data_IF_015638915146
#
_entry.id   IF_015638915146
#
_cell.length_a   1.000
_cell.length_b   1.000
_cell.length_c   1.000
_cell.angle_alpha   90.00
_cell.angle_beta   90.00
_cell.angle_gamma   90.00
#
_symmetry.space_group_name_H-M   'P 1'
#
loop_
_entity.id
_entity.type
_entity.pdbx_description
1 polymer ?
#
# COMPACT_ATOMS: atom_id res chain seq x y z
N UNK A 1 0.97 -9.92 -2.38
CA UNK A 1 1.94 -10.39 -3.28
C UNK A 1 2.75 -11.46 -2.86
N UNK A 2 2.83 -12.23 -3.57
CA UNK A 2 3.44 -13.84 -3.67
C UNK A 2 4.96 -13.29 -4.55
N UNK A 3 6.06 -13.51 -3.72
CA UNK A 3 7.06 -13.04 -4.16
C UNK A 3 7.98 -13.85 -4.54
N UNK A 4 8.88 -14.54 -5.31
CA UNK A 4 9.42 -16.16 -5.61
C UNK A 4 10.87 -15.32 -4.69
N UNK A 5 10.87 -15.69 -3.45
CA UNK A 5 12.16 -16.06 -3.19
C UNK A 5 13.14 -16.99 -2.69
N UNK A 6 14.27 -17.30 -2.79
CA UNK A 6 15.50 -18.52 -2.76
C UNK A 6 14.36 -19.64 -1.87
N UNK A 7 14.17 -19.69 -0.69
CA UNK A 7 13.35 -20.43 -0.11
C UNK A 7 12.07 -20.74 -0.31
N UNK A 8 11.72 -20.19 -2.02
CA UNK A 8 10.36 -20.95 -2.14
C UNK A 8 9.35 -19.22 -2.65
N UNK A 9 8.12 -19.44 -2.69
CA UNK A 9 7.06 -18.23 -2.89
C UNK A 9 6.69 -17.73 -0.92
N UNK A 10 6.76 -16.55 -1.25
CA UNK A 10 6.66 -15.93 -0.03
C UNK A 10 5.64 -15.18 -0.78
N UNK A 11 4.74 -14.82 0.60
CA UNK A 11 3.43 -14.25 0.71
C UNK A 11 3.37 -12.83 1.87
N UNK A 12 3.47 -12.22 1.42
CA UNK A 12 3.54 -10.74 1.71
C UNK A 12 1.89 -10.29 2.00
N UNK A 13 1.70 -9.19 2.40
CA UNK A 13 0.73 -8.30 2.59
C UNK A 13 1.13 -6.54 2.60
N UNK A 14 0.89 -5.41 2.29
CA UNK A 14 0.96 -4.11 1.90
C UNK A 14 -0.36 -3.73 1.91
N UNK A 15 -0.28 -2.82 3.16
CA UNK A 15 -1.07 -1.60 2.74
C UNK A 15 -0.83 -0.65 1.65
N UNK A 16 -2.25 -0.24 0.48
CA UNK A 16 -2.62 0.36 -1.14
C UNK A 16 -1.75 2.27 0.27
N UNK A 17 -1.17 2.69 -1.40
CA UNK A 17 -0.46 3.85 -0.68
C UNK A 17 -1.47 4.88 -2.23
N UNK A 18 -1.56 4.29 -2.84
CA UNK A 18 -2.68 5.13 -4.34
C UNK A 18 -3.52 5.41 -3.90
N UNK A 19 -4.34 6.56 -4.12
CA UNK A 19 -5.47 6.59 -3.98
C UNK A 19 -6.54 5.74 -4.99
N UNK A 20 -7.82 5.19 -4.96
CA UNK A 20 -8.74 4.66 -5.05
C UNK A 20 -9.22 5.33 -6.75
N UNK A 21 -8.89 6.75 -6.14
CA UNK A 21 -9.58 7.71 -7.45
C UNK A 21 -8.76 7.41 -8.58
N UNK A 22 -8.01 6.82 -8.61
CA UNK A 22 -7.05 6.89 -9.84
C UNK A 22 -6.84 5.57 -10.20
N UNK A 23 -7.87 5.28 -11.26
CA UNK A 23 -7.83 3.48 -11.90
C UNK A 23 -6.22 3.34 -12.61
N UNK A 24 -6.42 1.87 -12.81
CA UNK A 24 -5.48 1.44 -13.39
C UNK A 24 -4.00 1.17 -12.98
N UNK A 25 -3.83 2.58 -11.75
CA UNK A 25 -2.58 2.54 -10.97
C UNK A 25 -2.27 2.22 -9.67
N UNK A 26 -1.99 0.87 -8.97
CA UNK A 26 -1.79 0.39 -7.39
C UNK A 26 -0.43 0.85 -7.33
N UNK A 27 -0.45 1.71 -6.00
CA UNK A 27 0.85 1.96 -5.49
C UNK A 27 1.10 0.91 -3.92
N UNK A 28 2.34 0.84 -3.97
CA UNK A 28 2.78 0.22 -2.20
C UNK A 28 3.73 0.80 -2.14
N UNK A 29 3.96 1.69 -0.84
CA UNK A 29 5.09 2.22 -0.48
C UNK A 29 5.58 1.49 0.62
N UNK A 30 6.82 0.62 0.68
CA UNK A 30 7.14 -0.34 1.24
C UNK A 30 8.55 0.68 1.95
N UNK A 31 9.04 0.04 3.29
CA UNK A 31 10.17 0.08 3.99
C UNK A 31 11.12 -1.55 4.15
N UNK A 32 12.27 -1.71 3.59
CA UNK A 32 12.84 -2.86 3.61
C UNK A 32 13.42 -2.86 4.88
N UNK A 33 13.01 -3.51 6.66
CA UNK A 33 13.82 -4.12 7.33
C UNK A 33 15.23 -4.82 7.18
N UNK A 34 16.01 -4.69 8.18
CA UNK A 34 17.28 -5.45 8.30
C UNK A 34 17.27 -6.49 7.62
N UNK A 35 15.98 -7.41 8.59
CA UNK A 35 15.67 -8.87 7.98
C UNK A 35 15.01 -9.24 6.58
N UNK A 36 14.39 -8.12 6.23
CA UNK A 36 12.75 -8.49 5.39
C UNK A 36 13.43 -9.34 4.28
N UNK A 37 13.03 -10.16 3.93
CA UNK A 37 13.22 -11.27 3.13
C UNK A 37 12.79 -10.38 1.56
N UNK A 38 11.18 -10.62 1.89
CA UNK A 38 10.70 -10.16 1.20
C UNK A 38 10.41 -8.45 0.24
N UNK A 39 10.94 -7.83 1.14
CA UNK A 39 11.03 -6.58 0.57
C UNK A 39 12.56 -5.91 0.10
N UNK A 40 12.92 -6.67 0.29
CA UNK A 40 14.78 -6.87 0.11
C UNK A 40 14.70 -7.63 -1.49
N UNK A 41 13.96 -8.73 -1.28
CA UNK A 41 14.14 -9.41 -2.77
C UNK A 41 12.86 -8.67 -4.12
N UNK A 42 11.88 -7.24 -3.94
CA UNK A 42 11.51 -6.62 -4.23
C UNK A 42 12.47 -5.27 -4.57
N UNK A 43 13.02 -5.15 -4.00
CA UNK A 43 14.42 -3.66 -4.56
C UNK A 43 15.02 -4.44 -5.01
N UNK A 44 15.35 -5.60 -5.33
CA UNK A 44 16.95 -6.69 -5.66
C UNK A 44 16.42 -6.61 -7.61
N UNK A 45 14.91 -6.88 -7.33
CA UNK A 45 14.77 -7.77 -8.62
C UNK A 45 13.54 -7.37 -9.63
N UNK A 46 12.57 -6.82 -8.65
CA UNK A 46 11.61 -5.69 -9.25
C UNK A 46 12.24 -4.81 -10.38
N UNK A 47 11.62 -4.91 -11.97
CA UNK A 47 11.86 -3.38 -12.68
C UNK A 47 10.87 -3.38 -13.56
N UNK A 48 10.71 -2.31 -14.20
CA UNK A 48 9.78 -2.21 -15.02
C UNK A 48 9.75 -3.40 -16.00
N UNK A 49 8.21 -3.56 -16.22
CA UNK A 49 8.02 -4.80 -17.17
C UNK A 49 7.38 -6.28 -16.40
N UNK A 50 8.03 -5.72 -14.92
CA UNK A 50 7.88 -7.38 -14.22
C UNK A 50 6.46 -7.37 -13.63
N UNK A 51 6.06 -8.98 -13.62
CA UNK A 51 4.60 -9.40 -13.79
C UNK A 51 4.54 -9.88 -11.79
N UNK A 52 4.12 -9.65 -10.85
CA UNK A 52 3.84 -10.01 -9.55
C UNK A 52 2.73 -10.43 -9.63
N UNK A 53 2.34 -11.83 -8.59
CA UNK A 53 0.60 -11.94 -8.29
C UNK A 53 0.17 -11.48 -7.14
N UNK A 54 -0.83 -10.40 -7.48
CA UNK A 54 -1.57 -9.63 -6.55
C UNK A 54 -2.85 -10.67 -5.75
N UNK A 55 -3.48 -10.36 -4.40
CA UNK A 55 -4.30 -11.10 -3.98
C UNK A 55 -5.13 -10.09 -2.99
N UNK A 56 -6.37 -10.23 -3.39
CA UNK A 56 -7.13 -8.97 -2.56
C UNK A 56 -7.38 -7.88 -3.94
N UNK A 57 -8.17 -6.61 -3.47
CA UNK A 57 -8.03 -5.77 -2.16
C UNK A 57 -8.88 -6.60 -0.78
N UNK A 58 -7.75 -6.25 0.21
CA UNK A 58 -8.27 -6.82 1.73
C UNK A 58 -8.16 -5.85 2.68
N UNK A 59 -8.92 -5.88 3.94
CA UNK A 59 -8.42 -5.13 4.73
C UNK A 59 -10.03 -4.04 5.45
N UNK A 60 -10.25 -3.92 6.72
CA UNK A 60 -11.22 -3.22 7.00
C UNK A 60 -10.63 -1.40 7.77
N UNK A 61 -9.66 -1.57 7.60
CA UNK A 61 -8.89 -0.04 8.04
C UNK A 61 -9.78 1.13 6.67
N UNK A 62 -10.64 1.30 6.52
CA UNK A 62 -10.71 2.61 5.40
C UNK A 62 -11.90 3.89 6.18
N UNK A 63 -11.49 4.84 5.99
CA UNK A 63 -12.03 5.80 5.72
C UNK A 63 -13.92 5.68 5.15
N UNK A 64 -13.90 4.82 4.33
CA UNK A 64 -15.25 4.55 3.63
C UNK A 64 -16.12 3.95 4.39
N UNK A 65 -15.30 2.79 5.08
CA UNK A 65 -16.34 1.86 6.28
C UNK A 65 -16.50 2.90 7.51
N UNK A 66 -15.82 4.02 8.20
CA UNK A 66 -15.91 4.34 8.85
C UNK A 66 -15.98 6.35 9.23
N UNK A 67 -17.15 6.51 7.84
CA UNK A 67 -17.61 8.08 7.63
C UNK A 67 -17.36 8.95 8.84
N UNK A 68 -17.16 9.98 8.75
CA UNK A 68 -17.06 11.47 9.42
C UNK A 68 -16.96 12.86 8.96
N UNK A 69 -17.46 13.72 9.73
CA UNK A 69 -16.88 15.35 9.34
C UNK A 69 -15.78 15.66 9.90
N UNK A 70 -14.73 14.93 10.49
CA UNK A 70 -13.43 15.59 9.97
C UNK A 70 -12.26 14.51 10.73
N UNK A 71 -11.47 13.99 9.92
CA UNK A 71 -10.77 13.00 10.69
C UNK A 71 -9.28 13.74 11.25
N UNK A 72 -8.41 12.85 11.98
CA UNK A 72 -7.45 12.91 12.40
C UNK A 72 -6.57 11.26 12.03
N UNK A 73 -5.16 11.79 11.53
CA UNK A 73 -4.10 10.76 10.68
C UNK A 73 -3.20 10.84 11.91
N UNK A 74 -2.73 9.87 12.83
CA UNK A 74 -1.63 9.37 13.49
C UNK A 74 -0.66 8.31 13.10
N UNK A 75 0.19 8.34 12.50
CA UNK A 75 1.23 7.27 12.21
C UNK A 75 3.06 7.39 12.38
N UNK A 76 3.30 6.13 12.47
CA UNK A 76 4.88 6.39 12.45
C UNK A 76 5.49 5.27 11.23
N UNK A 77 6.30 5.63 10.79
CA UNK A 77 7.32 4.50 9.63
C UNK A 77 6.39 4.57 8.58
N UNK A 78 6.60 3.18 8.27
CA UNK A 78 5.47 2.99 6.80
C UNK A 78 4.24 2.62 6.97
N UNK A 79 3.38 3.02 8.58
CA UNK A 79 2.21 3.07 9.38
C UNK A 79 1.40 4.05 8.06
N UNK A 80 1.99 5.40 7.52
CA UNK A 80 1.58 5.83 7.14
C UNK A 80 0.48 5.98 5.84
N UNK A 81 0.92 4.65 4.98
CA UNK A 81 0.73 4.25 3.84
C UNK A 81 -1.03 4.25 3.77
N UNK A 82 -1.99 4.04 4.23
CA UNK A 82 -3.25 3.74 4.44
C UNK A 82 -3.78 5.57 4.46
N UNK A 83 -3.12 5.91 5.43
CA UNK A 83 -3.27 7.50 5.62
C UNK A 83 -2.96 8.23 4.58
N UNK A 84 -2.05 7.96 3.78
CA UNK A 84 -1.81 8.71 2.27
C UNK A 84 -2.65 8.31 1.34
N UNK A 85 -2.87 7.19 1.38
CA UNK A 85 -3.64 6.58 0.74
C UNK A 85 -5.52 7.40 0.83
N UNK A 86 -6.12 7.56 1.94
CA UNK A 86 -7.42 8.36 1.96
C UNK A 86 -7.09 9.38 2.36
N UNK A 87 -6.12 10.05 2.38
CA UNK A 87 -6.28 11.81 2.64
C UNK A 87 -5.52 12.33 0.77
N UNK A 88 -5.22 11.16 0.03
CA UNK A 88 -4.93 11.64 -1.38
C UNK A 88 -6.43 11.66 -2.09
N UNK A 89 -7.82 10.47 -1.44
CA UNK A 89 -8.95 10.43 -2.25
C UNK A 89 -9.31 11.64 -1.62
N UNK A 90 -9.33 12.06 -0.33
CA UNK A 90 -9.64 13.30 0.03
C UNK A 90 -9.84 14.60 -0.76
N UNK A 91 -8.34 15.01 -0.75
CA UNK A 91 -8.07 15.63 -1.57
C UNK A 91 -8.47 15.78 -3.29
N UNK A 92 -8.45 14.67 -3.54
CA UNK A 92 -9.20 14.52 -5.17
C UNK A 92 -10.65 14.67 -5.15
N UNK A 93 -11.40 14.88 -3.68
CA UNK A 93 -12.98 14.45 -3.63
C UNK A 93 -13.50 15.92 -3.11
N UNK A 94 -12.41 16.44 -2.53
CA UNK A 94 -13.14 17.74 -1.98
C UNK A 94 -11.64 18.33 -1.47
N UNK A 95 -11.12 19.46 -2.56
CA UNK A 95 -9.53 19.92 -2.95
C UNK A 95 -9.52 21.09 -2.31
N UNK A 96 -10.80 21.57 -1.63
CA UNK A 96 -11.15 22.91 -0.62
C UNK A 96 -11.59 22.96 0.95
N UNK A 97 -11.41 21.78 1.32
CA UNK A 97 -11.37 21.53 2.46
C UNK A 97 -10.07 21.53 3.37
#
# INVERSE_FOLDING_TARGET
LELPTADGPLMRTYTLSSSPSRPFSIAVTVKAQAGSIGTRWMFDNLKPGAHVKAYGPVGDFSLHSHPAAKYLFISAGSGVTPMMSMLRWLNDCAPWT
#
